data_IF_978038843308
#
_entry.id   IF_978038843308
#
_cell.length_a   1.000
_cell.length_b   1.000
_cell.length_c   1.000
_cell.angle_alpha   90.00
_cell.angle_beta   90.00
_cell.angle_gamma   90.00
#
_symmetry.space_group_name_H-M   'P 1'
#
loop_
_entity.id
_entity.type
_entity.pdbx_description
1 polymer ?
#
# COMPACT_ATOMS: atom_id res chain seq x y z
N UNK A 1 22.33 21.19 29.26
CA UNK A 1 22.28 22.36 30.04
C UNK A 1 22.92 21.77 31.43
N UNK A 2 22.52 20.30 32.16
CA UNK A 2 22.77 20.12 33.15
C UNK A 2 23.84 19.42 33.13
N UNK A 3 24.65 19.15 32.33
CA UNK A 3 25.88 18.31 32.22
C UNK A 3 27.40 19.13 32.23
N UNK A 4 27.14 20.52 31.84
CA UNK A 4 28.16 21.50 31.47
C UNK A 4 28.88 21.94 32.81
N UNK A 5 27.96 21.99 33.37
CA UNK A 5 27.74 22.57 35.18
C UNK A 5 28.97 22.07 36.60
N UNK A 6 28.93 20.56 35.82
CA UNK A 6 29.48 19.56 36.33
C UNK A 6 31.36 18.75 35.95
N UNK A 7 31.33 19.58 35.04
CA UNK A 7 32.11 19.16 33.93
C UNK A 7 33.67 20.06 34.46
N UNK A 8 33.19 21.05 34.49
CA UNK A 8 34.67 22.54 35.12
C UNK A 8 35.56 21.99 36.73
N UNK A 9 36.76 21.41 36.50
CA UNK A 9 37.56 20.73 37.56
C UNK A 9 37.74 21.87 38.55
N UNK A 10 37.03 23.73 37.83
CA UNK A 10 37.66 24.96 38.88
C UNK A 10 36.14 25.10 39.22
N UNK A 11 35.23 24.56 39.11
CA UNK A 11 33.59 25.28 39.70
C UNK A 11 34.12 24.33 40.72
N UNK A 12 34.08 25.49 41.99
CA UNK A 12 34.14 25.12 43.16
C UNK A 12 33.44 24.35 43.92
N UNK A 13 33.45 23.08 44.18
CA UNK A 13 32.51 22.12 45.18
C UNK A 13 32.12 23.09 46.50
N UNK A 14 31.15 24.02 46.02
CA UNK A 14 30.75 24.72 47.24
C UNK A 14 31.07 24.16 48.10
N UNK A 15 31.44 25.17 49.39
CA UNK A 15 31.40 24.98 51.08
C UNK A 15 29.54 24.43 50.94
N UNK A 16 29.67 23.18 51.79
CA UNK A 16 28.28 23.11 51.86
C UNK A 16 27.51 24.23 52.62
N UNK A 17 25.97 24.38 51.89
CA UNK A 17 25.56 25.68 52.17
C UNK A 17 25.01 25.23 53.67
N UNK A 18 25.22 26.27 55.05
CA UNK A 18 25.68 26.18 56.14
C UNK A 18 24.32 25.99 56.61
N UNK A 19 23.26 26.64 55.60
CA UNK A 19 21.28 26.24 56.22
C UNK A 19 20.75 24.60 55.66
N UNK A 20 21.33 23.90 54.97
CA UNK A 20 21.45 22.96 54.37
C UNK A 20 22.48 21.56 54.15
N UNK A 21 23.22 21.09 54.87
CA UNK A 21 24.07 20.04 54.55
C UNK A 21 24.04 18.87 53.99
N UNK A 22 22.63 18.86 53.75
CA UNK A 22 22.07 17.54 53.25
C UNK A 22 22.36 17.72 51.26
N UNK A 23 21.98 19.02 50.85
CA UNK A 23 21.89 19.02 49.29
C UNK A 23 22.96 18.51 48.46
N UNK A 24 24.07 18.68 49.08
CA UNK A 24 25.11 18.10 48.10
C UNK A 24 25.12 16.29 47.88
N UNK A 25 24.63 15.84 49.18
CA UNK A 25 24.20 14.59 49.00
C UNK A 25 23.25 13.96 48.43
N UNK A 26 22.18 14.47 48.33
CA UNK A 26 20.65 14.51 47.37
C UNK A 26 21.18 14.60 45.97
N UNK A 27 22.40 15.87 45.68
CA UNK A 27 22.21 15.97 44.07
C UNK A 27 23.36 15.04 43.95
N UNK A 28 24.53 14.37 44.36
CA UNK A 28 25.20 13.30 44.33
C UNK A 28 24.39 12.16 43.92
N UNK A 29 23.14 11.85 44.89
CA UNK A 29 22.77 10.49 44.86
C UNK A 29 21.65 10.70 43.46
N UNK A 30 21.36 11.94 43.11
CA UNK A 30 20.10 12.30 41.66
C UNK A 30 20.96 12.48 40.64
N UNK A 31 22.59 12.95 40.35
CA UNK A 31 23.18 12.76 39.63
C UNK A 31 23.70 11.03 38.98
N UNK A 32 23.58 10.49 40.49
CA UNK A 32 24.62 8.95 40.17
C UNK A 32 23.20 8.38 39.49
N UNK A 33 22.00 8.07 39.85
CA UNK A 33 20.65 7.83 39.16
C UNK A 33 20.22 8.55 37.71
N UNK A 34 20.40 9.50 37.91
CA UNK A 34 20.71 10.23 35.97
C UNK A 34 21.56 9.22 35.37
N UNK A 35 22.83 9.53 35.74
CA UNK A 35 23.84 8.40 34.83
C UNK A 35 23.54 6.94 34.98
N UNK A 36 22.65 6.46 35.59
CA UNK A 36 22.62 4.95 35.23
C UNK A 36 21.13 5.28 34.35
N UNK A 37 20.77 5.85 34.33
CA UNK A 37 19.61 5.59 33.49
C UNK A 37 19.95 6.06 32.21
N UNK A 38 20.77 6.71 31.56
CA UNK A 38 20.72 7.21 30.68
C UNK A 38 22.02 6.31 29.94
N UNK A 39 22.72 5.65 30.64
CA UNK A 39 23.89 4.50 30.37
C UNK A 39 22.86 3.35 30.09
N UNK A 40 21.57 3.28 30.91
CA UNK A 40 20.95 2.07 30.57
C UNK A 40 20.12 2.37 29.29
N UNK A 41 19.85 3.25 28.92
CA UNK A 41 19.03 3.30 27.97
C UNK A 41 20.02 3.11 26.86
N UNK A 42 21.18 3.29 26.76
CA UNK A 42 22.42 3.76 25.68
C UNK A 42 23.01 2.06 25.65
N UNK A 43 22.67 1.48 26.71
CA UNK A 43 23.16 -0.53 26.32
C UNK A 43 21.53 -0.77 26.25
N UNK A 44 20.28 -0.52 26.29
CA UNK A 44 19.45 -1.20 26.13
C UNK A 44 18.82 -0.62 24.45
N UNK A 45 19.60 0.23 23.83
CA UNK A 45 19.66 0.77 22.46
C UNK A 45 20.49 -0.18 21.57
N UNK A 46 21.21 -0.89 22.27
CA UNK A 46 22.52 -1.23 21.84
C UNK A 46 23.39 0.01 21.07
N UNK A 47 23.91 0.74 21.54
CA UNK A 47 24.47 1.94 21.38
C UNK A 47 25.92 2.02 22.09
N UNK A 48 26.52 1.13 23.16
CA UNK A 48 27.07 1.23 23.91
C UNK A 48 26.91 -0.40 24.32
N UNK A 49 28.04 -0.55 24.79
CA UNK A 49 28.11 -1.98 25.79
C UNK A 49 28.83 -1.85 26.86
N UNK A 50 28.51 -2.58 28.55
CA UNK A 50 29.65 -2.13 29.14
C UNK A 50 30.49 -3.28 29.62
N UNK A 51 31.63 -3.99 29.86
CA UNK A 51 32.14 -4.72 30.60
C UNK A 51 32.77 -4.05 31.69
N UNK A 52 31.86 -4.86 33.05
CA UNK A 52 32.80 -4.13 34.07
C UNK A 52 32.86 -2.70 34.60
N UNK A 53 33.66 -2.18 34.49
CA UNK A 53 34.31 -0.81 34.57
C UNK A 53 34.92 -0.32 32.92
N UNK A 54 34.96 -0.71 31.88
CA UNK A 54 34.96 -0.48 30.44
C UNK A 54 33.68 -0.05 29.71
N UNK A 55 33.56 1.06 29.30
CA UNK A 55 32.30 1.38 28.27
C UNK A 55 33.15 1.58 26.84
N UNK A 56 32.45 0.78 26.42
CA UNK A 56 32.75 0.72 24.62
C UNK A 56 31.56 1.30 23.94
N UNK A 57 32.10 1.89 22.62
CA UNK A 57 31.00 2.68 21.84
C UNK A 57 30.78 1.69 20.60
N UNK A 58 29.57 1.28 20.60
CA UNK A 58 29.36 0.61 19.69
C UNK A 58 28.83 1.17 18.31
N UNK A 59 28.42 2.10 18.18
CA UNK A 59 27.55 2.94 17.53
C UNK A 59 26.42 3.51 17.71
N UNK A 60 25.44 4.39 16.75
CA UNK A 60 23.98 4.42 16.71
C UNK A 60 23.81 3.31 15.98
N UNK A 61 22.52 2.43 16.15
CA UNK A 61 21.90 1.70 15.31
C UNK A 61 21.17 2.18 14.17
N UNK A 62 22.10 2.13 12.55
CA UNK A 62 22.24 2.72 11.72
C UNK A 62 21.09 1.59 11.72
N UNK A 63 20.02 2.01 10.89
CA UNK A 63 19.00 1.64 9.72
C UNK A 63 19.75 0.58 8.78
N UNK A 64 19.51 -0.93 9.33
CA UNK A 64 20.43 -1.88 8.66
C UNK A 64 19.94 -2.02 7.77
N UNK A 65 21.54 -2.40 6.52
CA UNK A 65 20.99 -2.61 4.82
C UNK A 65 19.91 -3.60 5.07
N UNK A 66 19.41 -4.34 5.54
CA UNK A 66 18.52 -5.40 5.79
C UNK A 66 17.07 -4.43 5.79
N UNK A 67 17.08 -3.33 6.71
CA UNK A 67 15.90 -2.49 6.73
C UNK A 67 15.76 -1.78 5.43
N UNK A 68 16.68 -1.05 4.74
CA UNK A 68 16.54 -0.13 3.59
C UNK A 68 16.30 -1.61 2.36
N UNK A 69 16.77 -2.64 2.35
CA UNK A 69 16.24 -3.38 1.64
C UNK A 69 14.90 -3.94 1.40
N UNK A 70 14.46 -4.23 3.25
CA UNK A 70 13.01 -4.30 2.84
C UNK A 70 11.99 -3.36 2.80
N UNK A 71 12.02 -1.68 3.02
CA UNK A 71 11.58 -0.42 2.74
C UNK A 71 11.76 -0.76 1.30
N UNK A 72 12.82 -1.23 0.34
CA UNK A 72 12.79 -1.03 -0.81
C UNK A 72 11.53 -1.70 -1.66
N UNK A 73 11.39 -3.57 -1.21
CA UNK A 73 10.89 -4.42 -1.73
C UNK A 73 9.46 -3.82 -1.11
N UNK A 74 9.53 -2.90 -0.19
CA UNK A 74 8.06 -2.55 0.34
C UNK A 74 7.07 -1.91 -0.50
N UNK A 75 8.07 -0.64 -1.07
CA UNK A 75 8.27 0.55 -1.94
C UNK A 75 7.52 -0.33 -3.64
N UNK A 76 8.25 -1.14 -3.46
CA UNK A 76 8.17 -1.65 -5.16
C UNK A 76 6.52 -2.36 -5.54
N UNK A 77 6.49 -3.06 -4.44
CA UNK A 77 5.43 -3.35 -4.19
C UNK A 77 3.71 -2.97 -3.68
N UNK A 78 4.02 -1.91 -3.32
CA UNK A 78 3.00 -0.54 -3.35
C UNK A 78 3.03 -0.01 -4.56
N UNK A 79 3.83 0.18 -4.79
CA UNK A 79 3.76 1.13 -6.45
C UNK A 79 2.86 -0.15 -7.54
N UNK A 80 3.43 -1.19 -7.34
CA UNK A 80 2.81 -2.22 -8.21
C UNK A 80 1.62 -2.16 -7.92
N UNK A 81 1.04 -2.14 -6.86
CA UNK A 81 -0.60 -2.44 -6.32
C UNK A 81 -1.01 -1.06 -6.93
N UNK A 82 -0.62 0.46 -6.56
CA UNK A 82 -1.24 1.51 -7.61
C UNK A 82 -1.02 1.27 -8.95
N UNK A 83 -0.06 0.80 -9.55
CA UNK A 83 -0.44 0.38 -11.17
C UNK A 83 -1.36 -0.71 -11.02
N UNK A 84 -1.36 -1.69 -10.91
CA UNK A 84 -2.92 -2.41 -10.79
C UNK A 84 -4.15 -1.54 -10.78
N UNK A 85 -4.30 -0.91 -9.19
CA UNK A 85 -5.43 -0.09 -9.32
C UNK A 85 -5.21 0.91 -10.14
N UNK A 86 -4.90 1.69 -10.71
CA UNK A 86 -4.78 2.74 -12.07
C UNK A 86 -5.48 1.83 -13.23
N UNK A 87 -4.67 0.81 -13.58
CA UNK A 87 -5.22 -0.09 -14.72
C UNK A 87 -6.85 -0.36 -15.10
N UNK A 88 -7.33 -0.82 -13.56
CA UNK A 88 -8.68 -1.27 -12.85
C UNK A 88 -9.37 0.10 -13.18
N UNK A 89 -8.93 0.95 -12.32
CA UNK A 89 -9.70 1.90 -12.70
C UNK A 89 -9.99 3.11 -14.15
N UNK A 90 -8.51 2.34 -15.07
CA UNK A 90 -8.89 3.06 -16.08
C UNK A 90 -10.23 2.50 -17.27
N UNK A 91 -9.68 0.72 -17.33
CA UNK A 91 -10.57 0.02 -17.34
C UNK A 91 -12.14 0.72 -17.17
N UNK A 92 -12.57 1.10 -15.81
CA UNK A 92 -14.03 1.16 -15.12
C UNK A 92 -14.53 2.08 -15.97
N UNK A 93 -13.31 3.18 -15.88
CA UNK A 93 -13.93 4.92 -16.39
C UNK A 93 -14.16 4.57 -18.22
N UNK A 94 -13.43 3.73 -18.98
CA UNK A 94 -13.52 3.53 -20.38
C UNK A 94 -14.95 2.53 -20.54
N UNK A 95 -15.39 1.81 -19.60
CA UNK A 95 -16.63 1.14 -19.75
C UNK A 95 -17.84 1.84 -19.18
N UNK A 96 -18.01 2.86 -18.14
CA UNK A 96 -18.78 4.12 -17.84
C UNK A 96 -18.86 4.62 -19.03
N UNK A 97 -18.15 5.18 -19.41
CA UNK A 97 -18.07 6.35 -20.80
C UNK A 97 -18.70 5.59 -22.32
N UNK A 98 -18.29 4.37 -22.54
CA UNK A 98 -18.96 3.74 -23.25
C UNK A 98 -20.28 3.03 -23.29
N UNK A 99 -21.11 2.48 -22.07
CA UNK A 99 -22.38 3.02 -21.44
C UNK A 99 -22.99 4.13 -21.32
N UNK A 100 -22.83 5.36 -21.39
CA UNK A 100 -23.17 6.77 -21.33
C UNK A 100 -23.52 6.87 -22.67
N UNK A 101 -22.41 7.05 -23.35
CA UNK A 101 -22.58 7.11 -25.04
C UNK A 101 -23.54 6.40 -25.71
N UNK A 102 -23.61 4.87 -25.43
CA UNK A 102 -24.86 3.69 -25.60
C UNK A 102 -25.81 4.45 -25.33
N UNK A 103 -26.39 4.81 -24.43
CA UNK A 103 -27.93 5.40 -23.45
C UNK A 103 -27.53 6.69 -24.67
N UNK A 104 -26.96 7.78 -24.48
CA UNK A 104 -27.15 8.65 -25.16
C UNK A 104 -27.75 8.73 -26.53
N UNK A 105 -26.85 7.87 -27.62
CA UNK A 105 -27.32 7.11 -28.68
C UNK A 105 -28.53 6.48 -29.16
N UNK A 106 -28.94 5.58 -28.01
CA UNK A 106 -30.13 5.25 -28.19
C UNK A 106 -31.44 6.05 -27.91
N UNK A 107 -31.03 6.78 -27.08
CA UNK A 107 -32.27 7.76 -26.72
C UNK A 107 -32.68 9.05 -28.04
N UNK A 108 -31.35 8.98 -28.37
CA UNK A 108 -31.49 9.89 -29.88
C UNK A 108 -32.21 9.45 -30.80
N UNK A 109 -31.73 7.52 -31.24
CA UNK A 109 -32.80 7.15 -32.02
C UNK A 109 -34.21 6.80 -31.63
N UNK A 110 -34.52 6.52 -30.30
CA UNK A 110 -35.88 7.07 -29.99
C UNK A 110 -36.60 8.02 -30.48
N UNK A 111 -35.79 9.70 -29.84
CA UNK A 111 -36.43 10.80 -30.25
C UNK A 111 -36.18 10.99 -31.65
N UNK A 112 -35.90 10.40 -32.63
CA UNK A 112 -35.73 10.90 -33.53
C UNK A 112 -36.96 9.61 -34.51
N UNK A 113 -37.53 8.86 -34.17
CA UNK A 113 -38.40 8.29 -34.94
C UNK A 113 -38.02 6.67 -35.52
N UNK A 114 -36.48 6.93 -35.68
CA UNK A 114 -36.05 5.55 -36.45
C UNK A 114 -35.28 5.04 -35.24
N UNK A 115 -36.72 4.53 -34.62
CA UNK A 115 -36.19 3.31 -33.23
C UNK A 115 -36.10 2.05 -34.16
N UNK A 116 -34.63 1.46 -33.66
CA UNK A 116 -34.63 0.05 -34.26
C UNK A 116 -35.42 -1.08 -34.06
N UNK A 117 -35.89 -1.34 -34.62
CA UNK A 117 -37.32 -2.83 -34.57
C UNK A 117 -36.37 -3.99 -33.58
N UNK A 118 -35.20 -3.95 -33.05
CA UNK A 118 -34.92 -5.16 -32.63
C UNK A 118 -33.61 -4.78 -31.58
N UNK A 119 -33.22 -5.57 -30.84
CA UNK A 119 -31.99 -5.08 -29.69
C UNK A 119 -31.81 -6.47 -28.72
N UNK A 120 -30.98 -6.55 -28.33
CA UNK A 120 -30.28 -7.05 -27.23
C UNK A 120 -30.04 -6.29 -25.96
N UNK A 121 -30.76 -6.98 -24.71
CA UNK A 121 -30.67 -6.32 -23.52
C UNK A 121 -29.51 -6.30 -22.71
N UNK A 122 -28.68 -5.48 -21.59
CA UNK A 122 -27.17 -5.58 -21.07
C UNK A 122 -27.78 -6.60 -19.97
N UNK A 123 -27.02 -7.38 -19.43
CA UNK A 123 -25.99 -7.92 -19.56
C UNK A 123 -25.77 -9.37 -21.07
N UNK A 124 -25.44 -9.35 -21.48
CA UNK A 124 -24.96 -10.17 -22.87
C UNK A 124 -23.44 -10.44 -23.00
N UNK A 125 -22.85 -12.03 -23.39
CA UNK A 125 -21.88 -12.24 -23.90
C UNK A 125 -22.04 -12.50 -25.64
N UNK A 126 -20.98 -12.32 -26.32
CA UNK A 126 -21.00 -12.08 -27.82
C UNK A 126 -20.10 -13.39 -27.79
N UNK A 127 -20.40 -14.72 -28.41
CA UNK A 127 -19.47 -15.12 -29.07
C UNK A 127 -19.46 -15.17 -30.34
N UNK A 128 -18.95 -14.88 -30.96
CA UNK A 128 -18.26 -15.09 -32.82
C UNK A 128 -17.68 -15.51 -33.47
N UNK A 129 -17.87 -16.36 -34.21
CA UNK A 129 -17.35 -17.31 -35.10
C UNK A 129 -16.82 -17.53 -36.55
N UNK A 130 -16.11 -18.32 -37.52
CA UNK A 130 -16.25 -18.00 -38.64
C UNK A 130 -17.70 -18.45 -39.64
N UNK A 131 -17.65 -17.23 -40.31
CA UNK A 131 -18.85 -18.36 -41.19
C UNK A 131 -19.13 -19.40 -41.30
N UNK A 132 -18.23 -20.15 -41.33
CA UNK A 132 -18.20 -21.37 -42.30
C UNK A 132 -17.70 -22.60 -40.34
N UNK A 133 -17.53 -22.25 -39.62
CA UNK A 133 -17.75 -23.10 -38.33
C UNK A 133 -18.97 -23.78 -38.26
N UNK A 134 -18.55 -24.85 -37.56
CA UNK A 134 -19.59 -25.73 -37.11
C UNK A 134 -19.85 -25.31 -35.48
N UNK A 135 -20.76 -25.01 -35.22
CA UNK A 135 -21.03 -24.65 -33.39
C UNK A 135 -22.11 -26.08 -33.15
N UNK A 136 -21.65 -26.97 -32.06
CA UNK A 136 -22.64 -27.48 -31.48
C UNK A 136 -23.38 -26.99 -29.92
N UNK A 137 -24.19 -27.02 -30.11
CA UNK A 137 -24.98 -26.56 -28.90
C UNK A 137 -25.68 -27.46 -27.85
N UNK A 138 -25.23 -27.59 -26.86
CA UNK A 138 -26.03 -28.15 -25.45
C UNK A 138 -26.92 -27.19 -24.45
N UNK A 139 -28.02 -27.56 -24.29
CA UNK A 139 -28.67 -26.61 -23.61
C UNK A 139 -28.85 -27.55 -21.74
N UNK A 140 -29.04 -27.36 -20.84
CA UNK A 140 -29.31 -28.11 -19.86
C UNK A 140 -31.28 -28.04 -20.01
N UNK A 141 -31.50 -28.97 -19.46
CA UNK A 141 -32.94 -28.68 -19.47
C UNK A 141 -33.39 -27.45 -18.17
N UNK A 142 -32.95 -27.49 -17.12
CA UNK A 142 -33.28 -25.90 -16.19
C UNK A 142 -32.40 -25.06 -16.61
N UNK A 143 -31.70 -25.04 -18.02
CA UNK A 143 -31.16 -23.74 -18.61
C UNK A 143 -30.36 -22.98 -17.81
N UNK A 144 -29.74 -23.57 -17.03
CA UNK A 144 -28.24 -23.05 -15.99
C UNK A 144 -26.79 -23.12 -16.91
N UNK A 145 -26.98 -24.03 -17.91
CA UNK A 145 -25.75 -24.81 -18.35
C UNK A 145 -25.84 -25.18 -19.85
N UNK A 146 -25.06 -24.28 -20.64
CA UNK A 146 -24.64 -24.19 -21.99
C UNK A 146 -23.28 -24.35 -22.10
N UNK A 147 -23.30 -25.72 -23.05
CA UNK A 147 -22.28 -26.33 -23.52
C UNK A 147 -21.74 -26.11 -24.83
N UNK A 148 -20.75 -25.58 -25.20
CA UNK A 148 -20.52 -25.34 -26.20
C UNK A 148 -19.27 -26.28 -27.31
N UNK A 149 -19.78 -26.87 -28.33
CA UNK A 149 -18.36 -27.50 -28.90
C UNK A 149 -18.20 -26.71 -30.68
N UNK A 150 -16.67 -26.10 -30.13
CA UNK A 150 -16.63 -25.93 -31.25
C UNK A 150 -15.41 -25.89 -32.32
N UNK A 151 -15.41 -26.70 -33.62
CA UNK A 151 -14.53 -26.93 -34.28
C UNK A 151 -13.70 -26.60 -34.71
N UNK A 152 -13.59 -25.02 -34.72
CA UNK A 152 -12.98 -24.73 -34.79
C UNK A 152 -12.49 -22.82 -34.19
N UNK A 153 -11.29 -22.31 -33.83
CA UNK A 153 -10.72 -21.42 -32.88
C UNK A 153 -12.28 -20.34 -33.16
N UNK A 154 -12.71 -19.58 -32.21
CA UNK A 154 -13.97 -18.97 -31.36
C UNK A 154 -13.05 -17.94 -30.26
N UNK A 155 -13.75 -16.16 -30.61
CA UNK A 155 -13.76 -15.48 -29.74
C UNK A 155 -14.70 -15.13 -29.46
N UNK A 156 -14.53 -14.71 -27.67
CA UNK A 156 -15.50 -14.28 -26.92
C UNK A 156 -15.27 -12.53 -26.57
N UNK A 157 -16.18 -12.11 -27.47
CA UNK A 157 -16.13 -10.47 -26.85
C UNK A 157 -17.15 -10.09 -25.35
N UNK A 158 -16.89 -9.82 -25.06
CA UNK A 158 -17.23 -9.32 -23.83
C UNK A 158 -17.82 -7.82 -24.30
N UNK A 159 -19.27 -7.52 -23.19
CA UNK A 159 -19.46 -5.76 -23.29
C UNK A 159 -18.46 -4.95 -23.68
N UNK A 160 -17.57 -4.89 -22.72
CA UNK A 160 -16.60 -3.60 -22.65
C UNK A 160 -15.37 -3.45 -24.35
N UNK A 161 -15.63 -4.90 -24.92
CA UNK A 161 -14.91 -4.57 -26.19
C UNK A 161 -15.66 -4.10 -27.02
N UNK A 162 -17.16 -4.54 -27.03
CA UNK A 162 -18.05 -4.30 -28.03
C UNK A 162 -18.65 -3.14 -27.72
N UNK A 163 -18.40 -1.79 -26.85
CA UNK A 163 -18.27 -0.49 -26.59
C UNK A 163 -16.91 0.15 -27.64
N UNK A 164 -15.98 -0.15 -27.92
CA UNK A 164 -14.88 0.45 -28.13
C UNK A 164 -14.62 0.30 -29.89
N UNK A 165 -15.35 -0.95 -30.48
CA UNK A 165 -15.20 -1.21 -31.72
C UNK A 165 -16.71 -0.31 -31.79
N UNK A 166 -17.11 0.85 -32.39
CA UNK A 166 -18.07 1.28 -32.74
C UNK A 166 -19.54 0.62 -33.11
N UNK A 167 -19.87 0.06 -33.00
CA UNK A 167 -21.65 -0.11 -33.56
C UNK A 167 -22.34 0.70 -33.81
#
# INVERSE_FOLDING_TARGET
ELVAEFADPNSNIGSPDPDNPNTQQYDEKNIRRRVYDALNVLMAMDIISKDKKEIQWKGLPRTSLSDIDKLKTEVIGLKGRIDKKSAYLQELQDQYVGLQNLVERNEQLYGSGDAPSGGVALPFILVQTRPHATVEVEISEDMQLVHFDFNRFHKFLDIPFLLDTHL
#
